data_IF_537945912367
#
_entry.id   IF_537945912367
#
_cell.length_a   1.000
_cell.length_b   1.000
_cell.length_c   1.000
_cell.angle_alpha   90.00
_cell.angle_beta   90.00
_cell.angle_gamma   90.00
#
_symmetry.space_group_name_H-M   'P 1'
#
loop_
_entity.id
_entity.type
_entity.pdbx_description
1 polymer ?
#
# COMPACT_ATOMS: atom_id res chain seq x y z
N UNK A 1 45.85 45.29 27.14
CA UNK A 1 45.23 45.36 25.72
C UNK A 1 46.25 44.42 25.07
N UNK A 2 45.38 43.25 23.95
CA UNK A 2 44.95 43.77 22.95
C UNK A 2 44.68 42.08 22.51
N UNK A 3 43.35 42.61 21.95
CA UNK A 3 42.91 41.41 20.83
C UNK A 3 41.96 40.25 21.13
N UNK A 4 40.72 39.75 21.74
CA UNK A 4 39.87 39.14 21.19
C UNK A 4 39.92 38.37 19.80
N UNK A 5 39.29 36.85 20.06
CA UNK A 5 38.02 36.22 18.97
C UNK A 5 38.73 35.68 17.94
N UNK A 6 38.58 34.57 17.95
CA UNK A 6 38.37 33.26 16.84
C UNK A 6 37.69 32.35 17.28
N UNK A 7 36.40 32.95 16.85
CA UNK A 7 35.11 31.53 16.85
C UNK A 7 35.74 30.56 15.96
N UNK A 8 36.29 29.10 16.20
CA UNK A 8 35.94 28.40 15.07
C UNK A 8 34.71 27.32 14.89
N UNK A 9 33.71 27.96 14.03
CA UNK A 9 32.27 27.10 14.35
C UNK A 9 33.24 25.54 13.38
N UNK A 10 33.26 24.39 13.94
CA UNK A 10 33.68 23.21 13.42
C UNK A 10 32.50 22.71 13.42
N UNK A 11 32.04 22.88 12.17
CA UNK A 11 30.71 22.24 11.00
C UNK A 11 30.59 20.71 11.60
N UNK A 12 29.79 20.08 12.47
CA UNK A 12 29.86 18.80 12.66
C UNK A 12 28.87 18.19 11.34
N UNK A 13 29.60 17.07 10.31
CA UNK A 13 28.88 16.66 9.46
C UNK A 13 28.45 15.54 10.02
N UNK A 14 27.07 15.61 10.58
CA UNK A 14 25.88 14.71 10.51
C UNK A 14 26.05 14.00 9.26
N UNK A 15 26.01 12.49 9.26
CA UNK A 15 26.11 11.33 8.13
C UNK A 15 24.46 11.08 8.55
N UNK A 16 24.08 11.78 7.63
CA UNK A 16 22.65 11.37 7.35
C UNK A 16 22.65 9.94 6.80
N UNK A 17 22.14 9.23 7.46
CA UNK A 17 21.98 7.92 6.56
C UNK A 17 21.24 7.84 5.34
N UNK A 18 22.07 7.14 4.55
CA UNK A 18 20.97 7.43 3.22
C UNK A 18 19.38 6.76 3.51
N UNK A 19 18.43 7.25 2.97
CA UNK A 19 17.02 6.50 2.80
C UNK A 19 17.40 5.56 2.48
N UNK A 20 17.02 4.13 3.21
CA UNK A 20 17.13 2.92 2.48
C UNK A 20 16.18 2.80 1.21
N UNK A 21 16.92 2.81 0.26
CA UNK A 21 16.09 2.97 -1.21
C UNK A 21 15.77 1.25 -1.38
N UNK A 22 14.46 0.74 -0.34
CA UNK A 22 14.28 -0.44 -0.62
C UNK A 22 13.84 -1.00 -2.51
N UNK A 23 14.63 -1.59 -2.73
CA UNK A 23 14.47 -2.36 -3.96
C UNK A 23 13.47 -1.96 -4.74
N UNK A 24 13.49 -1.45 -6.40
CA UNK A 24 12.39 -0.69 -7.09
C UNK A 24 10.97 -1.78 -7.34
N UNK A 25 11.19 -3.27 -6.78
CA UNK A 25 10.53 -4.46 -7.20
C UNK A 25 9.10 -4.45 -5.83
N UNK A 26 8.64 -3.10 -5.71
CA UNK A 26 7.68 -2.96 -4.43
C UNK A 26 6.15 -3.04 -4.74
N UNK A 27 5.55 -3.63 -5.91
CA UNK A 27 4.47 -3.18 -6.47
C UNK A 27 4.01 -4.43 -5.92
N UNK A 28 2.30 -3.35 -5.11
CA UNK A 28 1.26 -4.28 -4.15
C UNK A 28 0.10 -4.46 -5.43
N UNK A 29 -0.89 -5.51 -4.82
CA UNK A 29 -2.16 -5.59 -5.64
C UNK A 29 -3.21 -5.88 -5.27
N UNK A 30 -4.21 -5.64 -5.16
CA UNK A 30 -5.48 -6.38 -3.85
C UNK A 30 -6.55 -7.10 -5.36
N UNK A 31 -7.23 -7.95 -4.64
CA UNK A 31 -8.25 -8.88 -5.39
C UNK A 31 -9.41 -9.45 -4.69
N UNK A 32 -10.28 -9.26 -4.89
CA UNK A 32 -11.72 -9.98 -4.33
C UNK A 32 -12.46 -10.62 -5.14
N UNK A 33 -13.09 -12.02 -4.80
CA UNK A 33 -13.93 -12.42 -5.02
C UNK A 33 -15.42 -11.49 -4.36
N UNK A 34 -16.39 -11.48 -5.69
CA UNK A 34 -17.32 -10.94 -5.22
C UNK A 34 -18.57 -11.56 -4.65
N UNK A 35 -18.48 -12.86 -4.78
CA UNK A 35 -19.67 -14.17 -4.22
C UNK A 35 -19.31 -14.55 -2.95
N UNK A 36 -18.04 -14.47 -2.50
CA UNK A 36 -17.56 -14.54 -1.07
C UNK A 36 -17.02 -13.38 -0.25
N UNK A 37 -16.49 -12.87 -0.75
CA UNK A 37 -15.68 -11.52 0.03
C UNK A 37 -14.73 -12.12 -0.23
N UNK A 38 -13.98 -12.95 -0.38
CA UNK A 38 -12.06 -13.61 -0.36
C UNK A 38 -11.61 -12.44 -0.91
N UNK A 39 -10.15 -11.96 0.28
CA UNK A 39 -9.54 -10.91 -0.74
C UNK A 39 -8.38 -11.61 -0.35
N UNK A 40 -7.56 -11.06 -1.36
CA UNK A 40 -6.29 -11.58 -1.63
C UNK A 40 -5.24 -10.35 -1.95
N UNK A 41 -4.19 -10.08 -1.22
CA UNK A 41 -3.02 -9.36 -1.46
C UNK A 41 -1.46 -10.33 -2.15
N UNK A 42 -0.89 -9.50 -3.09
CA UNK A 42 0.28 -9.48 -3.08
C UNK A 42 0.80 -8.20 -3.17
N UNK A 43 2.04 -8.34 -2.53
CA UNK A 43 3.07 -7.33 -2.45
C UNK A 43 4.31 -7.67 -2.76
N UNK A 44 5.64 -6.79 -3.21
CA UNK A 44 6.90 -7.20 -3.38
C UNK A 44 7.35 -7.19 -5.04
N UNK A 45 5.89 -7.71 -6.28
CA UNK A 45 6.35 -7.46 -7.72
C UNK A 45 7.30 -7.01 -7.94
N UNK A 46 8.02 -7.48 -9.30
CA UNK A 46 8.23 -6.11 -9.65
C UNK A 46 8.20 -4.83 -10.81
N UNK A 47 6.88 -5.16 -11.04
CA UNK A 47 5.87 -4.52 -12.22
C UNK A 47 4.31 -4.56 -11.29
N UNK A 48 3.66 -3.67 -12.23
CA UNK A 48 2.27 -3.67 -11.73
C UNK A 48 1.52 -4.76 -12.45
N UNK A 49 1.73 -5.41 -14.11
CA UNK A 49 1.58 -6.50 -14.22
C UNK A 49 2.32 -7.83 -13.37
N UNK A 50 3.50 -7.90 -13.06
CA UNK A 50 3.23 -8.74 -12.18
C UNK A 50 2.81 -9.12 -10.78
N UNK A 51 2.27 -7.65 -9.90
CA UNK A 51 1.10 -8.02 -8.79
C UNK A 51 0.08 -8.03 -8.85
N UNK A 52 -0.47 -7.60 -10.08
CA UNK A 52 -2.09 -7.92 -11.08
C UNK A 52 -2.07 -9.46 -11.29
N UNK A 53 -1.10 -9.88 -11.84
CA UNK A 53 -1.15 -11.42 -12.41
C UNK A 53 -0.93 -12.36 -10.95
N UNK A 54 0.16 -11.72 -10.05
CA UNK A 54 0.02 -12.81 -8.84
C UNK A 54 -0.77 -12.67 -7.68
N UNK A 55 -1.87 -11.36 -7.72
CA UNK A 55 -2.65 -11.38 -6.91
C UNK A 55 -3.79 -12.34 -7.33
N UNK A 56 -4.30 -12.86 -8.60
CA UNK A 56 -5.10 -12.82 -9.59
C UNK A 56 -5.12 -14.68 -9.60
N UNK A 57 -4.17 -14.65 -9.97
CA UNK A 57 -3.49 -16.01 -9.99
C UNK A 57 -3.90 -16.99 -8.57
N UNK A 58 -3.00 -16.52 -7.50
CA UNK A 58 -3.51 -16.76 -6.51
C UNK A 58 -5.20 -16.60 -5.88
N UNK A 59 -5.79 -15.36 -6.29
CA UNK A 59 -7.56 -15.53 -5.68
C UNK A 59 -7.97 -16.53 -6.81
N UNK A 60 -7.81 -17.02 -8.13
CA UNK A 60 -8.52 -17.90 -9.07
C UNK A 60 -7.68 -19.53 -8.64
N UNK A 61 -7.04 -19.97 -7.98
CA UNK A 61 -6.74 -20.96 -7.67
C UNK A 61 -7.78 -21.46 -6.47
N UNK A 62 -8.48 -20.69 -5.75
CA UNK A 62 -9.39 -21.02 -4.81
C UNK A 62 -10.93 -20.62 -5.40
N UNK A 63 -11.23 -19.61 -6.37
CA UNK A 63 -12.20 -18.98 -6.59
C UNK A 63 -12.32 -18.55 -7.98
N UNK A 64 -13.27 -18.70 -8.86
CA UNK A 64 -13.18 -18.21 -10.33
C UNK A 64 -14.02 -16.97 -10.36
N UNK A 65 -14.30 -16.13 -9.36
CA UNK A 65 -14.83 -14.77 -9.55
C UNK A 65 -14.36 -13.84 -9.52
N UNK A 66 -13.07 -13.27 -9.33
CA UNK A 66 -12.04 -12.70 -8.90
C UNK A 66 -11.49 -10.89 -9.73
N UNK A 67 -11.97 -10.66 -9.46
CA UNK A 67 -11.99 -9.06 -9.53
C UNK A 67 -10.87 -8.03 -8.40
N UNK A 68 -9.85 -7.51 -9.53
CA UNK A 68 -8.60 -6.45 -9.03
C UNK A 68 -9.55 -5.08 -8.49
N UNK A 69 -9.15 -4.81 -7.49
CA UNK A 69 -9.62 -4.18 -6.56
C UNK A 69 -8.44 -2.55 -6.84
N UNK A 70 -7.37 -2.81 -6.66
CA UNK A 70 -6.12 -1.72 -6.42
C UNK A 70 -4.93 -2.60 -6.58
N UNK A 71 -4.09 -1.30 -7.79
CA UNK A 71 -2.86 -1.86 -7.62
C UNK A 71 -1.95 -0.95 -7.86
N UNK A 72 -0.69 -0.27 -7.13
CA UNK A 72 0.30 0.25 -7.32
C UNK A 72 1.76 0.53 -6.69
N UNK A 73 2.61 0.86 -7.09
CA UNK A 73 3.93 0.84 -6.48
C UNK A 73 4.29 1.43 -5.51
N UNK A 74 5.00 0.37 -4.13
CA UNK A 74 4.57 0.58 -3.09
C UNK A 74 3.58 1.27 -2.49
N UNK A 75 3.49 1.85 -1.05
CA UNK A 75 2.70 2.12 -0.55
C UNK A 75 1.63 1.23 0.32
N UNK A 76 0.37 1.40 0.40
CA UNK A 76 -0.43 0.71 1.20
C UNK A 76 -2.21 0.29 -0.11
N UNK A 77 -2.60 -0.70 0.03
CA UNK A 77 -3.85 -0.88 -0.50
C UNK A 77 -4.67 -1.01 0.69
N UNK A 78 -6.44 -0.44 0.35
CA UNK A 78 -7.59 -0.68 1.84
C UNK A 78 -8.45 -0.99 0.98
N UNK A 79 -9.63 -1.53 2.03
CA UNK A 79 -10.88 -1.84 1.16
C UNK A 79 -11.79 -1.02 1.93
N UNK A 80 -13.16 -0.78 1.25
CA UNK A 80 -14.15 0.23 1.65
C UNK A 80 -15.40 -0.83 0.89
N UNK A 81 -16.02 -0.78 1.56
CA UNK A 81 -18.14 -1.40 1.30
C UNK A 81 -18.73 -0.26 1.27
N UNK A 82 -19.25 0.17 -0.19
CA UNK A 82 -20.96 0.80 0.40
C UNK A 82 -21.64 0.95 1.17
N UNK A 83 -22.10 2.41 0.94
CA UNK A 83 -23.56 2.30 2.36
C UNK A 83 -24.66 1.17 2.31
N UNK A 84 -24.52 0.88 0.84
CA UNK A 84 -25.56 -0.55 0.46
C UNK A 84 -24.99 -1.76 1.06
N UNK A 85 -23.84 -2.00 1.36
CA UNK A 85 -23.36 -2.75 2.04
C UNK A 85 -23.07 -4.27 1.32
N UNK A 86 -23.47 -4.08 -0.36
CA UNK A 86 -23.66 -4.39 -1.51
C UNK A 86 -22.09 -5.09 -2.61
N UNK A 87 -20.87 -4.17 -1.91
CA UNK A 87 -19.68 -4.07 -3.24
C UNK A 87 -18.73 -3.31 -2.65
N UNK A 88 -17.50 -4.27 -2.85
CA UNK A 88 -16.21 -3.28 -1.77
C UNK A 88 -15.38 -3.27 -3.02
N UNK A 89 -14.41 -2.04 -2.55
CA UNK A 89 -14.23 -1.25 -3.29
C UNK A 89 -12.81 -1.18 -2.53
N UNK A 90 -11.30 -1.22 -3.30
CA UNK A 90 -10.25 -1.39 -3.28
C UNK A 90 -10.16 0.35 -3.65
N UNK A 91 -8.67 1.07 -2.59
CA UNK A 91 -7.89 2.14 -2.77
C UNK A 91 -5.86 1.45 -2.48
N UNK A 92 -5.94 2.31 -3.41
CA UNK A 92 -4.54 2.12 -3.46
C UNK A 92 -3.65 3.63 -3.22
N UNK A 93 -2.84 4.08 -2.17
CA UNK A 93 -1.60 5.23 -1.64
C UNK A 93 -0.76 4.95 -1.04
N UNK A 94 -0.03 5.95 -1.18
CA UNK A 94 1.42 6.08 -0.96
C UNK A 94 1.33 5.74 0.52
N UNK A 95 0.02 6.17 1.52
CA UNK A 95 0.10 5.94 2.83
C UNK A 95 -1.60 5.10 3.14
N UNK A 96 -1.45 4.55 4.28
CA UNK A 96 -2.61 3.66 4.67
C UNK A 96 -4.10 4.42 4.58
N UNK A 97 -3.75 6.01 4.70
CA UNK A 97 -4.47 6.74 5.09
C UNK A 97 -5.02 7.54 3.54
N UNK A 98 -3.99 7.51 2.86
CA UNK A 98 -4.51 7.77 1.32
C UNK A 98 -5.08 6.88 0.27
N UNK A 99 -4.86 5.18 1.06
CA UNK A 99 -5.26 3.91 0.23
C UNK A 99 -6.71 4.08 0.94
N UNK A 100 -7.00 4.52 1.81
CA UNK A 100 -8.39 4.27 3.05
C UNK A 100 -9.37 5.51 1.79
N UNK A 101 -8.47 6.36 1.98
CA UNK A 101 -9.52 7.54 1.38
C UNK A 101 -9.71 7.55 -0.18
N UNK A 102 -8.71 6.67 -1.18
CA UNK A 102 -8.92 6.61 -2.33
C UNK A 102 -10.72 5.27 -2.80
N UNK A 103 -10.35 4.11 -1.38
CA UNK A 103 -11.10 3.40 -0.78
C UNK A 103 -12.77 4.22 -1.04
N UNK A 104 -12.92 5.02 0.07
CA UNK A 104 -14.10 5.77 0.42
C UNK A 104 -14.51 6.27 -0.54
N UNK A 105 -13.51 7.26 -1.52
CA UNK A 105 -13.88 7.87 -2.97
C UNK A 105 -14.74 7.08 -3.77
N UNK A 106 -14.58 5.73 -3.94
CA UNK A 106 -15.12 5.05 -4.28
C UNK A 106 -15.83 3.97 -3.89
N UNK A 107 -16.57 4.35 -2.65
CA UNK A 107 -17.33 3.74 -1.90
C UNK A 107 -18.39 4.90 -1.27
N UNK A 108 -19.24 5.22 -2.64
CA UNK A 108 -20.44 6.63 -1.72
C UNK A 108 -21.02 6.10 -0.42
N UNK A 109 -20.70 6.95 0.46
CA UNK A 109 -21.34 6.57 1.84
C UNK A 109 -21.02 5.63 1.72
N UNK A 110 -19.53 5.31 1.88
CA UNK A 110 -19.25 3.57 2.30
C UNK A 110 -18.04 3.63 4.10
N UNK A 111 -17.91 2.50 4.26
CA UNK A 111 -17.30 2.55 5.44
C UNK A 111 -15.61 1.78 4.83
N UNK A 112 -14.92 2.13 5.79
CA UNK A 112 -14.03 0.77 5.90
C UNK A 112 -13.66 -0.46 6.55
N UNK A 113 -13.56 -1.68 5.31
CA UNK A 113 -13.29 -2.76 6.49
C UNK A 113 -11.85 -2.82 7.15
N UNK A 114 -11.70 -2.87 7.99
CA UNK A 114 -10.70 -2.86 8.99
C UNK A 114 -10.18 -4.05 9.18
N UNK A 115 -9.19 -4.03 8.99
CA UNK A 115 -8.04 -5.48 8.89
C UNK A 115 -8.04 -5.98 7.91
N UNK A 116 -8.41 -5.17 6.68
CA UNK A 116 -8.45 -5.16 5.10
C UNK A 116 -7.24 -4.34 4.63
N UNK A 117 -6.41 -3.76 5.26
CA UNK A 117 -5.32 -2.82 4.85
C UNK A 117 -4.34 -3.20 4.76
N UNK A 118 -3.09 -2.92 3.58
CA UNK A 118 -1.89 -3.95 3.72
C UNK A 118 -0.84 -2.55 2.92
N UNK A 119 -0.16 -2.43 3.90
CA UNK A 119 1.35 -1.92 3.16
C UNK A 119 2.43 -2.85 2.55
N UNK A 120 3.01 -2.50 1.55
CA UNK A 120 4.13 -3.24 0.78
C UNK A 120 5.54 -3.50 1.48
N UNK A 121 5.35 -4.72 2.07
CA UNK A 121 6.93 -4.67 3.29
C UNK A 121 6.44 -4.64 4.16
N UNK A 122 5.26 -4.48 4.90
CA UNK A 122 4.55 -5.36 5.93
C UNK A 122 4.72 -6.92 5.18
N UNK A 123 5.18 -7.54 6.08
CA UNK A 123 5.21 -9.09 5.66
C UNK A 123 3.67 -9.50 5.48
N UNK A 124 3.10 -10.58 4.49
CA UNK A 124 2.07 -11.09 3.99
C UNK A 124 1.28 -11.25 5.62
N UNK A 125 0.25 -11.09 6.48
CA UNK A 125 0.13 -11.90 7.43
C UNK A 125 -0.86 -12.84 6.92
N UNK A 126 -0.10 -14.21 6.54
CA UNK A 126 -0.81 -15.47 6.15
C UNK A 126 -1.80 -15.81 7.26
#
# INVERSE_FOLDING_TARGET
>A
MTKRALAAVAAGMAFAAPPIAHADNNWIAMAISDSTGHINIADGAASQGAAEKAVMDTCRKSISDCRLLASGQGGCVALAVNAAHSRYFGGWGPTREDAEAQALERAPGGTIQAGHDHCAGEGSSQ
#
